data_IF_422325450782
#
_entry.id   IF_422325450782
#
_cell.length_a   1.000
_cell.length_b   1.000
_cell.length_c   1.000
_cell.angle_alpha   90.00
_cell.angle_beta   90.00
_cell.angle_gamma   90.00
#
_symmetry.space_group_name_H-M   'P 1'
#
loop_
_entity.id
_entity.type
_entity.pdbx_description
1 polymer ?
#
# COMPACT_ATOMS: atom_id res chain seq x y z
N UNK A 1 14.33 11.20 -10.78
CA UNK A 1 14.77 9.60 -10.80
C UNK A 1 13.70 9.77 -12.54
N UNK A 2 14.54 8.98 -13.91
CA UNK A 2 13.96 9.05 -15.04
C UNK A 2 13.09 7.43 -15.01
N UNK A 3 11.63 7.92 -14.38
CA UNK A 3 10.64 6.33 -14.79
C UNK A 3 10.30 6.72 -16.12
N UNK A 4 10.94 5.47 -16.63
CA UNK A 4 10.94 5.34 -18.14
C UNK A 4 9.42 5.12 -17.88
N UNK A 5 8.68 5.31 -19.43
CA UNK A 5 7.11 5.39 -19.51
C UNK A 5 6.47 3.48 -19.86
N UNK A 6 7.62 2.93 -19.73
CA UNK A 6 7.61 1.25 -19.74
C UNK A 6 7.62 0.96 -18.31
N UNK A 7 6.91 0.96 -17.41
CA UNK A 7 7.04 0.11 -16.20
C UNK A 7 6.91 -1.71 -16.31
N UNK A 8 8.14 -1.67 -15.49
CA UNK A 8 8.71 -2.87 -15.88
C UNK A 8 8.63 -3.45 -14.23
N UNK A 9 8.89 -4.89 -14.28
CA UNK A 9 9.22 -5.58 -12.77
C UNK A 9 9.83 -4.75 -11.69
N UNK A 10 11.39 -4.62 -12.54
CA UNK A 10 12.45 -3.57 -11.94
C UNK A 10 12.06 -2.38 -11.24
N UNK A 11 10.96 -1.63 -12.21
CA UNK A 11 10.49 -0.45 -11.71
C UNK A 11 9.60 -0.47 -10.43
N UNK A 12 9.09 -1.53 -10.77
CA UNK A 12 7.69 -1.60 -9.34
C UNK A 12 8.55 -1.95 -8.00
N UNK A 13 9.75 -3.20 -8.32
CA UNK A 13 10.14 -3.36 -7.25
C UNK A 13 11.12 -2.43 -6.54
N UNK A 14 11.75 -1.15 -7.60
CA UNK A 14 12.69 -0.35 -7.10
C UNK A 14 11.93 0.41 -6.27
N UNK A 15 10.39 1.12 -6.73
CA UNK A 15 9.55 2.38 -6.32
C UNK A 15 9.00 1.68 -5.07
N UNK A 16 8.83 0.04 -4.79
CA UNK A 16 8.70 -0.54 -3.35
C UNK A 16 9.32 -0.33 -2.21
N UNK A 17 10.53 0.30 -2.81
CA UNK A 17 11.82 -0.08 -1.59
C UNK A 17 12.22 1.50 -1.19
N UNK A 18 11.56 2.22 -2.31
CA UNK A 18 11.70 3.92 -2.22
C UNK A 18 10.97 4.77 -1.57
N UNK A 19 9.34 4.33 -1.96
CA UNK A 19 8.60 5.10 -1.18
C UNK A 19 8.15 5.91 -0.10
N UNK A 20 8.79 4.83 0.88
CA UNK A 20 9.10 5.48 2.41
C UNK A 20 10.12 6.28 2.44
N UNK A 21 11.01 6.89 1.50
CA UNK A 21 11.82 8.19 2.20
C UNK A 21 11.63 9.24 1.13
N UNK A 22 10.47 9.17 0.05
CA UNK A 22 9.61 10.86 -0.06
C UNK A 22 8.60 11.19 0.61
N UNK A 23 8.82 12.40 0.77
CA UNK A 23 7.75 13.46 0.69
C UNK A 23 6.22 12.92 0.29
N UNK A 24 5.44 13.08 0.81
CA UNK A 24 3.97 12.78 0.55
C UNK A 24 3.66 13.32 -0.69
N UNK A 25 3.71 14.38 -1.38
CA UNK A 25 3.18 14.90 -2.78
C UNK A 25 4.25 14.11 -3.87
N UNK A 26 5.46 13.83 -3.67
CA UNK A 26 6.41 13.36 -4.57
C UNK A 26 5.50 11.53 -4.59
N UNK A 27 5.64 11.01 -3.18
CA UNK A 27 5.33 9.83 -2.98
C UNK A 27 4.10 9.59 -3.89
N UNK A 28 2.58 10.58 -4.01
CA UNK A 28 1.54 10.76 -4.41
C UNK A 28 1.83 10.42 -5.62
N UNK A 29 2.61 11.23 -6.17
CA UNK A 29 2.82 11.62 -7.89
C UNK A 29 3.41 10.36 -8.39
N UNK A 30 4.31 9.22 -7.74
CA UNK A 30 4.82 8.52 -8.29
C UNK A 30 4.38 7.09 -8.63
N UNK A 31 3.27 7.00 -7.26
CA UNK A 31 2.28 6.17 -6.28
C UNK A 31 1.61 5.53 -7.35
N UNK A 32 0.54 6.97 -7.86
CA UNK A 32 -0.40 7.39 -8.98
C UNK A 32 -0.03 6.64 -10.56
N UNK A 33 1.31 7.52 -10.95
CA UNK A 33 1.97 6.76 -12.32
C UNK A 33 1.59 5.49 -12.23
N UNK A 34 2.69 4.78 -11.00
CA UNK A 34 2.64 3.41 -10.73
C UNK A 34 1.15 2.51 -11.23
N UNK A 35 0.38 3.18 -10.32
CA UNK A 35 -0.70 2.25 -10.74
C UNK A 35 -1.86 2.70 -11.70
N UNK A 36 -1.58 3.70 -12.41
CA UNK A 36 -1.69 4.23 -13.93
C UNK A 36 -1.27 3.02 -14.93
N UNK A 37 0.39 2.93 -14.55
CA UNK A 37 1.20 2.23 -15.66
C UNK A 37 0.14 0.29 -15.40
N UNK A 38 0.29 -0.02 -14.21
CA UNK A 38 -0.37 -1.05 -14.03
C UNK A 38 -2.37 -1.56 -14.30
N UNK A 39 -2.53 -0.72 -14.24
CA UNK A 39 -3.61 -0.83 -15.23
C UNK A 39 -4.25 -0.79 -16.34
N UNK A 40 -3.18 -0.14 -16.94
CA UNK A 40 -3.03 -0.30 -18.35
C UNK A 40 -2.69 -1.44 -19.18
N UNK A 41 -1.65 -2.18 -18.42
CA UNK A 41 -1.20 -3.36 -18.70
C UNK A 41 -1.06 -4.18 -17.34
N UNK A 42 -2.50 -4.80 -16.66
CA UNK A 42 -1.97 -5.66 -15.54
C UNK A 42 -1.03 -6.89 -15.67
N UNK A 43 -0.09 -7.12 -14.81
CA UNK A 43 0.49 -8.01 -14.52
C UNK A 43 -0.39 -9.36 -14.35
N UNK A 44 0.28 -11.05 -14.36
CA UNK A 44 -0.24 -11.81 -14.17
C UNK A 44 0.26 -12.60 -13.28
N UNK A 45 1.82 -12.32 -13.28
CA UNK A 45 2.90 -12.59 -12.34
C UNK A 45 2.84 -12.36 -11.05
N UNK A 46 3.17 -13.35 -10.46
CA UNK A 46 3.10 -12.94 -8.55
C UNK A 46 3.95 -11.99 -8.55
N UNK A 47 5.67 -11.73 -8.57
CA UNK A 47 6.27 -10.71 -7.65
C UNK A 47 5.97 -9.51 -8.50
N UNK A 48 5.35 -9.18 -9.66
CA UNK A 48 4.94 -7.67 -9.85
C UNK A 48 3.41 -7.44 -9.14
N UNK A 49 2.28 -8.76 -8.97
CA UNK A 49 1.11 -7.81 -8.12
C UNK A 49 1.79 -7.92 -6.42
N UNK A 50 2.83 -8.64 -6.25
CA UNK A 50 3.79 -8.27 -4.85
C UNK A 50 4.17 -6.82 -4.34
N UNK A 51 5.07 -6.70 -5.65
CA UNK A 51 5.84 -5.48 -5.75
C UNK A 51 4.74 -4.13 -5.91
N UNK A 52 3.45 -4.04 -6.48
CA UNK A 52 2.56 -3.17 -6.54
C UNK A 52 1.53 -3.02 -5.23
N UNK A 53 1.60 -4.03 -4.62
CA UNK A 53 0.94 -3.84 -3.16
C UNK A 53 1.83 -3.49 -2.09
N UNK A 54 3.08 -3.85 -2.02
CA UNK A 54 3.73 -3.08 -1.54
C UNK A 54 3.97 -1.88 -1.40
N UNK A 55 4.21 -1.16 -3.01
CA UNK A 55 4.25 -0.37 -2.69
C UNK A 55 3.05 0.83 -2.46
N UNK A 56 1.58 0.17 -2.72
CA UNK A 56 0.58 0.52 -1.80
C UNK A 56 0.63 0.45 -0.25
N UNK A 57 0.87 -0.63 0.37
CA UNK A 57 0.96 -0.07 1.99
C UNK A 57 2.26 0.61 2.26
N UNK A 58 3.39 0.79 2.01
CA UNK A 58 4.08 1.64 2.39
C UNK A 58 4.12 3.06 2.08
N UNK A 59 3.33 3.21 0.92
CA UNK A 59 2.99 4.67 0.82
C UNK A 59 1.45 5.09 2.05
N UNK A 60 0.86 4.06 2.36
CA UNK A 60 -0.27 4.11 3.27
C UNK A 60 0.39 4.61 4.68
N UNK A 61 1.56 3.45 4.65
CA UNK A 61 2.45 4.04 5.63
C UNK A 61 3.21 5.59 5.38
N UNK A 62 3.25 5.81 4.77
CA UNK A 62 3.77 7.48 4.57
C UNK A 62 2.53 8.16 5.05
N UNK A 63 1.80 8.27 4.39
CA UNK A 63 0.41 8.80 4.76
C UNK A 63 -0.07 8.93 6.17
N UNK A 64 0.17 7.90 6.75
CA UNK A 64 -0.07 8.06 8.61
C UNK A 64 1.16 8.72 9.50
N UNK A 65 2.01 8.19 8.91
CA UNK A 65 3.17 9.46 9.45
C UNK A 65 3.64 10.21 9.05
N UNK A 66 2.74 10.77 7.72
CA UNK A 66 3.39 12.60 7.68
C UNK A 66 1.99 13.38 8.16
N UNK A 67 1.19 12.79 8.89
CA UNK A 67 -0.24 13.04 8.77
C UNK A 67 -0.64 13.42 7.77
N UNK A 68 -0.76 13.07 6.25
CA UNK A 68 -1.43 13.43 5.44
C UNK A 68 -3.42 13.37 5.51
N UNK A 69 -3.87 13.95 5.15
CA UNK A 69 -5.62 14.03 4.91
C UNK A 69 -5.84 12.71 4.12
N UNK A 70 -6.71 12.09 4.48
CA UNK A 70 -7.57 10.66 4.11
C UNK A 70 -7.91 10.82 2.64
N UNK A 71 -7.68 12.15 2.09
CA UNK A 71 -7.87 12.08 0.28
C UNK A 71 -6.05 11.59 -0.11
N UNK A 72 -5.48 11.45 0.51
CA UNK A 72 -4.42 10.88 0.27
C UNK A 72 -4.07 9.81 -0.42
N UNK A 73 -4.76 8.86 0.77
CA UNK A 73 -4.78 7.74 0.86
C UNK A 73 -6.20 6.80 -0.28
N UNK A 74 -7.15 7.33 -1.00
CA UNK A 74 -8.24 7.33 -1.38
C UNK A 74 -8.00 6.20 -2.45
N UNK A 75 -6.53 6.69 -3.27
CA UNK A 75 -7.07 5.99 -4.72
C UNK A 75 -5.64 4.75 -4.48
N UNK A 76 -5.07 4.97 -2.99
CA UNK A 76 -4.45 3.29 -2.55
C UNK A 76 -5.41 2.52 -2.15
N UNK A 77 -6.61 2.40 -1.39
CA UNK A 77 -7.79 1.59 -0.93
C UNK A 77 -8.21 1.16 -2.29
N UNK A 78 -8.58 1.61 -2.68
CA UNK A 78 -9.44 1.76 -3.85
C UNK A 78 -8.47 0.58 -5.21
N UNK A 79 -7.08 1.01 -5.04
CA UNK A 79 -6.09 0.39 -5.79
C UNK A 79 -6.06 -1.35 -5.00
N UNK A 80 -5.36 -1.91 -4.00
CA UNK A 80 -5.84 -2.55 -2.58
C UNK A 80 -6.53 -3.67 -3.32
N UNK A 81 -7.93 -2.70 -3.38
CA UNK A 81 -9.01 -3.97 -3.88
C UNK A 81 -9.50 -4.55 -5.13
N UNK A 82 -8.66 -3.64 -5.95
CA UNK A 82 -8.76 -3.99 -7.74
C UNK A 82 -8.22 -4.76 -7.70
N UNK A 83 -6.69 -5.06 -6.98
CA UNK A 83 -5.52 -6.30 -7.22
C UNK A 83 -6.44 -7.60 -7.38
N UNK A 84 -5.86 -8.37 -7.91
CA UNK A 84 -6.61 -10.04 -8.29
C UNK A 84 -6.11 -10.70 -6.53
N UNK A 85 -7.44 -11.17 -6.51
CA UNK A 85 -7.06 -12.23 -5.39
C UNK A 85 -5.99 -13.38 -4.86
N UNK A 86 -5.10 -12.92 -5.07
CA UNK A 86 -3.24 -13.17 -5.15
C UNK A 86 -3.22 -13.73 -3.83
N UNK A 87 -3.19 -15.13 -3.42
CA UNK A 87 -3.12 -15.62 -2.23
C UNK A 87 -1.37 -14.26 -1.46
N UNK A 88 -0.27 -14.45 -2.38
CA UNK A 88 0.76 -13.72 -1.69
C UNK A 88 0.76 -12.29 -1.19
N UNK A 89 -0.41 -11.57 -1.90
CA UNK A 89 -0.67 -9.91 -1.39
C UNK A 89 -1.99 -10.12 -0.45
N UNK A 90 -1.98 -10.78 0.14
CA UNK A 90 -3.23 -11.17 2.01
C UNK A 90 -2.72 -10.52 2.79
N UNK A 91 -1.49 -10.65 3.21
CA UNK A 91 -0.92 -9.55 4.07
C UNK A 91 -1.48 -7.90 4.07
N UNK A 92 -0.76 -7.85 2.55
CA UNK A 92 -0.91 -6.26 1.99
C UNK A 92 -2.19 -5.49 2.77
N UNK A 93 -3.41 -6.92 1.27
CA UNK A 93 -4.80 -6.62 1.44
C UNK A 93 -5.30 -6.44 2.81
N UNK A 94 -4.57 -6.75 3.45
CA UNK A 94 -5.55 -6.65 5.54
C UNK A 94 -4.51 -5.74 5.70
N UNK A 95 -3.44 -4.71 5.54
CA UNK A 95 -3.12 -3.74 6.08
C UNK A 95 -3.44 -2.85 5.20
N UNK A 96 -3.94 -2.72 4.03
CA UNK A 96 -4.81 -1.91 3.26
C UNK A 96 -6.21 -1.35 4.18
N UNK A 97 -6.81 -2.49 4.90
CA UNK A 97 -8.38 -2.66 5.39
C UNK A 97 -7.88 -2.01 6.77
N UNK A 98 -6.62 -2.02 7.52
CA UNK A 98 -5.91 -1.94 8.77
C UNK A 98 -6.38 -0.23 8.96
N UNK A 99 -5.49 0.21 6.88
CA UNK A 99 -5.02 1.54 7.47
C UNK A 99 -6.43 2.03 6.80
N UNK A 100 -7.54 2.00 6.43
CA UNK A 100 -8.24 2.38 5.70
C UNK A 100 -9.35 2.23 7.07
N UNK A 101 -9.41 1.72 8.10
CA UNK A 101 -9.93 1.63 9.12
C UNK A 101 -9.41 2.89 10.76
N UNK A 102 -8.21 2.71 10.35
CA UNK A 102 -7.70 4.13 10.81
C UNK A 102 -7.94 5.51 10.37
N UNK A 103 -7.56 5.63 8.96
CA UNK A 103 -8.17 7.05 8.90
C UNK A 103 -9.94 7.09 9.07
N UNK A 104 -10.57 6.05 9.06
CA UNK A 104 -12.12 6.38 9.41
C UNK A 104 -12.25 6.56 10.43
N UNK A 105 -11.36 6.48 11.87
CA UNK A 105 -11.72 6.23 13.08
C UNK A 105 -12.42 5.51 13.74
N UNK A 106 -11.81 4.12 12.97
CA UNK A 106 -13.38 2.95 13.46
C UNK A 106 -12.24 1.84 13.95
N UNK A 107 -12.52 2.23 15.28
CA UNK A 107 -11.72 1.54 16.45
C UNK A 107 -12.05 0.45 16.48
N UNK A 108 -13.74 -0.05 16.65
CA UNK A 108 -13.99 -1.74 16.37
C UNK A 108 -13.29 -2.52 15.41
N UNK A 109 -12.96 -1.94 14.08
CA UNK A 109 -12.72 -2.47 12.34
C UNK A 109 -11.34 -2.57 13.03
N UNK A 110 -10.21 -1.67 13.53
CA UNK A 110 -9.15 -1.06 14.59
C UNK A 110 -8.24 -2.08 15.02
N UNK A 111 -9.26 -2.49 16.04
CA UNK A 111 -9.00 -3.81 17.05
C UNK A 111 -9.23 -5.11 16.48
N UNK A 112 -10.02 -5.06 15.74
CA UNK A 112 -10.38 -6.73 14.86
C UNK A 112 -9.20 -6.90 14.17
N UNK A 113 -8.64 -6.25 13.38
CA UNK A 113 -7.92 -6.52 12.71
C UNK A 113 -6.41 -6.50 13.36
N UNK A 114 -6.27 -5.55 14.34
CA UNK A 114 -4.91 -5.70 14.73
C UNK A 114 -4.91 -6.43 15.47
N UNK A 115 -5.63 -7.27 16.06
CA UNK A 115 -5.76 -8.69 16.65
C UNK A 115 -5.41 -10.04 15.72
N UNK A 116 -6.23 -9.84 14.59
CA UNK A 116 -5.21 -10.53 13.44
C UNK A 116 -4.50 -11.13 12.84
N UNK A 117 -3.94 -9.45 13.02
CA UNK A 117 -2.57 -9.17 12.11
C UNK A 117 -1.34 -9.81 13.58
N UNK A 118 -1.45 -9.50 14.48
CA UNK A 118 -0.87 -9.78 15.59
C UNK A 118 -1.11 -11.19 16.09
N UNK A 119 -1.85 -12.02 15.71
CA UNK A 119 -2.04 -13.73 16.25
C UNK A 119 -1.65 -14.36 15.34
N UNK A 120 -1.38 -13.61 13.68
CA UNK A 120 -0.41 -14.18 12.55
C UNK A 120 0.98 -14.41 12.96
N UNK A 121 1.54 -13.38 13.79
CA UNK A 121 2.77 -13.15 13.88
C UNK A 121 3.17 -12.09 13.00
N UNK A 122 2.71 -10.77 12.89
CA UNK A 122 2.73 -9.87 12.37
C UNK A 122 2.64 -8.44 12.72
N UNK A 123 2.40 -8.68 14.24
CA UNK A 123 2.59 -7.34 14.95
C UNK A 123 3.66 -6.20 15.03
N UNK A 124 4.93 -6.63 14.51
CA UNK A 124 6.19 -5.67 14.00
C UNK A 124 5.64 -5.03 12.82
N UNK A 125 4.58 -5.43 12.31
CA UNK A 125 4.62 -4.26 10.84
C UNK A 125 3.26 -3.09 11.79
N UNK A 126 2.77 -3.44 12.64
CA UNK A 126 2.03 -2.11 13.14
C UNK A 126 2.26 -1.30 14.36
N UNK A 127 3.48 -2.37 14.91
CA UNK A 127 3.75 -1.95 16.48
C UNK A 127 3.80 -0.17 16.81
N UNK A 128 3.71 0.56 15.76
CA UNK A 128 4.65 1.74 15.55
C UNK A 128 2.68 2.65 15.06
N UNK A 129 1.59 2.01 14.86
CA UNK A 129 0.51 2.52 14.41
C UNK A 129 -0.15 2.55 15.83
N UNK A 130 -0.16 4.17 16.24
CA UNK A 130 -1.48 4.19 16.88
C UNK A 130 -2.49 4.27 16.13
N UNK A 131 -3.91 3.56 17.00
CA UNK A 131 -4.96 3.17 16.89
C UNK A 131 -5.85 4.12 17.90
#
# INVERSE_FOLDING_TARGET
>A
MIVNEDWDRTSYHSLSQAVIFLDIDNAKELVDRAYSAYRKHPAIDTFTIQFVALIAVNYLNCCYHQHADRSYALSTFKFLKDLPPEPAIGLNKLLGLFYEAIFDNNQEKIARLRHVIEDCGYAAVIDDIKG
#
